data_IF_379103890645
#
_entry.id   IF_379103890645
#
_cell.length_a   1.000
_cell.length_b   1.000
_cell.length_c   1.000
_cell.angle_alpha   90.00
_cell.angle_beta   90.00
_cell.angle_gamma   90.00
#
_symmetry.space_group_name_H-M   'P 1'
#
loop_
_entity.id
_entity.type
_entity.pdbx_description
1 polymer ?
#
# COMPACT_ATOMS: atom_id res chain seq x y z
N UNK A 1 -20.01 -55.85 -30.00
CA UNK A 1 -18.92 -55.75 -30.37
C UNK A 1 -18.76 -53.89 -30.65
N UNK A 2 -18.24 -53.11 -29.31
CA UNK A 2 -18.50 -52.15 -29.86
C UNK A 2 -17.04 -51.20 -29.71
N UNK A 3 -17.10 -50.67 -30.71
CA UNK A 3 -15.82 -49.99 -31.28
C UNK A 3 -15.09 -49.25 -30.00
N UNK A 4 -14.10 -49.25 -29.69
CA UNK A 4 -13.43 -47.96 -28.46
C UNK A 4 -13.38 -46.16 -29.46
N UNK A 5 -14.50 -45.66 -28.46
CA UNK A 5 -14.94 -44.41 -28.85
C UNK A 5 -12.99 -43.68 -28.82
N UNK A 6 -12.50 -43.32 -29.57
CA UNK A 6 -11.23 -42.78 -30.05
C UNK A 6 -11.42 -41.35 -29.71
N UNK A 7 -11.64 -40.89 -28.52
CA UNK A 7 -11.59 -39.49 -27.98
C UNK A 7 -10.64 -38.88 -28.60
N UNK A 8 -10.92 -37.45 -29.32
CA UNK A 8 -9.36 -36.32 -29.66
C UNK A 8 -8.30 -36.89 -28.62
N UNK A 9 -7.39 -37.19 -29.16
CA UNK A 9 -5.96 -37.52 -28.59
C UNK A 9 -6.07 -35.74 -28.37
N UNK A 10 -5.70 -35.50 -27.38
CA UNK A 10 -5.10 -34.26 -26.33
C UNK A 10 -3.45 -34.16 -26.89
N UNK A 11 -2.77 -33.95 -27.88
CA UNK A 11 -1.34 -33.88 -27.44
C UNK A 11 -0.95 -32.96 -26.30
N UNK A 12 -0.53 -33.44 -25.52
CA UNK A 12 -0.63 -32.19 -24.40
C UNK A 12 0.67 -31.36 -25.04
N UNK A 13 0.34 -30.11 -24.88
CA UNK A 13 0.82 -28.76 -25.34
C UNK A 13 2.39 -28.36 -25.01
N UNK A 14 3.46 -28.37 -25.87
CA UNK A 14 4.48 -28.30 -24.97
C UNK A 14 5.20 -27.50 -24.28
N UNK A 15 4.43 -26.33 -24.29
CA UNK A 15 3.88 -25.51 -22.66
C UNK A 15 3.40 -26.05 -21.74
N UNK A 16 2.54 -26.78 -21.67
CA UNK A 16 2.62 -27.72 -20.99
C UNK A 16 3.19 -28.54 -19.93
N UNK A 17 3.85 -29.23 -21.17
CA UNK A 17 4.76 -30.61 -20.78
C UNK A 17 6.07 -29.32 -19.51
N UNK A 18 6.52 -28.59 -20.69
CA UNK A 18 7.77 -27.35 -19.89
C UNK A 18 7.79 -26.94 -18.66
N UNK A 19 6.15 -26.37 -18.54
CA UNK A 19 5.85 -26.21 -17.15
C UNK A 19 5.73 -27.18 -16.13
N UNK A 20 4.77 -28.34 -16.16
CA UNK A 20 4.90 -29.29 -15.34
C UNK A 20 6.45 -29.77 -15.32
N UNK A 21 7.60 -29.85 -15.62
CA UNK A 21 8.69 -30.54 -15.95
C UNK A 21 9.26 -28.82 -14.97
N UNK A 22 9.22 -27.50 -15.21
CA UNK A 22 10.04 -26.37 -14.29
C UNK A 22 9.43 -26.73 -12.87
N UNK A 23 7.78 -27.10 -12.84
CA UNK A 23 7.74 -26.89 -11.45
C UNK A 23 8.06 -28.30 -10.83
N UNK A 24 8.63 -29.25 -11.32
CA UNK A 24 8.83 -31.06 -10.54
C UNK A 24 10.75 -30.48 -10.52
N UNK A 25 11.19 -29.92 -11.43
CA UNK A 25 12.61 -29.48 -10.95
C UNK A 25 12.59 -28.78 -9.92
N UNK A 26 11.66 -27.22 -10.33
CA UNK A 26 12.03 -26.77 -8.94
C UNK A 26 11.85 -27.17 -7.23
N UNK A 27 10.53 -28.30 -7.22
CA UNK A 27 10.23 -28.52 -6.26
C UNK A 27 11.74 -29.66 -5.88
N UNK A 28 12.09 -30.34 -6.86
CA UNK A 28 13.33 -30.91 -6.69
C UNK A 28 14.49 -30.20 -6.07
N UNK A 29 14.72 -29.77 -6.35
CA UNK A 29 16.10 -28.44 -6.48
C UNK A 29 15.82 -28.31 -4.90
N UNK A 30 14.50 -27.81 -4.42
CA UNK A 30 13.79 -27.07 -3.19
C UNK A 30 14.02 -28.31 -1.90
N UNK A 31 13.88 -29.44 -2.12
CA UNK A 31 13.98 -30.25 -1.00
C UNK A 31 15.70 -30.88 -1.41
N UNK A 32 16.10 -31.01 -2.19
CA UNK A 32 17.58 -31.46 -1.82
C UNK A 32 18.52 -29.76 -2.57
N UNK A 33 18.77 -29.25 -1.91
CA UNK A 33 19.85 -28.33 -1.53
C UNK A 33 21.54 -28.77 -1.39
N UNK A 34 21.76 -28.81 -3.13
CA UNK A 34 23.79 -30.15 -2.83
C UNK A 34 23.42 -31.25 -2.20
N UNK A 35 22.38 -31.83 -2.41
CA UNK A 35 22.32 -33.65 -2.10
C UNK A 35 21.78 -33.60 -0.75
N UNK A 36 21.32 -32.56 -0.09
CA UNK A 36 21.25 -32.38 1.61
C UNK A 36 19.51 -31.92 1.25
N UNK A 37 18.92 -33.06 2.21
CA UNK A 37 17.45 -32.81 2.48
C UNK A 37 17.35 -31.73 2.69
N UNK A 38 16.19 -30.94 2.20
CA UNK A 38 15.60 -29.84 2.83
C UNK A 38 14.24 -30.22 3.99
N UNK A 39 14.76 -29.79 5.08
CA UNK A 39 13.57 -30.19 6.13
C UNK A 39 12.71 -29.18 6.27
N UNK A 40 12.73 -27.43 5.46
CA UNK A 40 11.77 -27.11 6.14
C UNK A 40 10.56 -27.18 5.10
N UNK A 41 9.64 -27.18 5.72
CA UNK A 41 8.04 -27.15 4.96
C UNK A 41 7.54 -26.02 4.77
N UNK A 42 7.32 -25.63 3.84
CA UNK A 42 6.92 -23.91 3.58
C UNK A 42 5.41 -23.93 3.47
N UNK A 43 4.92 -25.19 3.58
CA UNK A 43 3.64 -24.93 3.91
C UNK A 43 3.18 -24.54 5.35
N UNK A 44 3.66 -24.81 6.92
CA UNK A 44 3.50 -24.43 7.68
C UNK A 44 4.29 -23.25 7.99
N UNK A 45 5.26 -22.82 7.21
CA UNK A 45 5.48 -20.97 6.79
C UNK A 45 4.67 -20.31 5.99
N UNK A 46 3.61 -20.78 5.26
CA UNK A 46 2.54 -20.04 5.03
C UNK A 46 0.91 -19.91 5.52
N UNK A 47 1.53 -21.01 6.60
CA UNK A 47 0.16 -21.02 7.43
C UNK A 47 0.61 -20.09 8.54
N UNK A 48 2.11 -19.74 9.13
CA UNK A 48 2.19 -18.69 9.96
C UNK A 48 2.21 -17.39 9.75
N UNK A 49 2.37 -17.31 8.51
CA UNK A 49 1.95 -16.09 7.56
C UNK A 49 0.73 -15.89 7.63
N UNK A 50 -0.29 -16.76 7.18
CA UNK A 50 -1.42 -16.38 7.07
C UNK A 50 -2.23 -16.62 8.57
N UNK A 51 -2.11 -16.99 9.96
CA UNK A 51 -2.08 -16.62 11.39
C UNK A 51 -1.83 -15.38 11.35
N UNK A 52 -0.38 -14.88 11.26
CA UNK A 52 -0.03 -13.56 11.57
C UNK A 52 -0.69 -12.51 11.19
N UNK A 53 -1.39 -12.72 9.77
CA UNK A 53 -2.21 -11.85 8.99
C UNK A 53 -3.30 -11.45 9.74
N UNK A 54 -3.94 -13.11 10.12
CA UNK A 54 -5.72 -13.06 10.23
C UNK A 54 -5.64 -12.88 11.72
N UNK A 55 -4.56 -12.42 12.73
CA UNK A 55 -4.25 -11.82 14.37
C UNK A 55 -4.42 -10.22 14.03
N UNK A 56 -3.60 -9.93 12.88
CA UNK A 56 -3.40 -7.99 12.86
C UNK A 56 -5.09 -7.84 12.25
N UNK A 57 -5.25 -8.66 11.09
CA UNK A 57 -6.66 -8.56 10.76
C UNK A 57 -8.05 -8.41 12.02
N UNK A 58 -8.00 -9.55 12.84
CA UNK A 58 -8.57 -9.36 14.03
C UNK A 58 -8.12 -8.12 14.62
N UNK A 59 -7.65 -7.53 15.15
CA UNK A 59 -7.09 -6.53 16.23
C UNK A 59 -7.59 -5.80 15.25
N UNK A 60 -7.25 -5.16 13.96
CA UNK A 60 -7.52 -4.06 13.71
C UNK A 60 -9.43 -3.58 13.33
N UNK A 61 -10.22 -4.95 13.03
CA UNK A 61 -11.33 -5.49 13.38
C UNK A 61 -11.80 -4.99 14.67
N UNK A 62 -11.34 -5.23 15.61
CA UNK A 62 -11.75 -5.49 17.19
C UNK A 62 -11.37 -3.92 17.41
N UNK A 63 -10.22 -2.78 17.46
CA UNK A 63 -9.89 -2.03 17.26
C UNK A 63 -10.91 -0.87 16.91
N UNK A 64 -11.65 -1.37 15.55
CA UNK A 64 -12.18 -0.36 14.68
C UNK A 64 -13.93 -0.56 15.58
N UNK A 65 -14.51 -1.70 15.88
CA UNK A 65 -15.46 -1.88 16.41
C UNK A 65 -15.32 -1.27 17.92
N UNK A 66 -14.50 -0.96 18.89
CA UNK A 66 -14.42 -0.63 19.92
C UNK A 66 -14.33 0.87 19.92
N UNK A 67 -13.80 1.27 18.87
CA UNK A 67 -13.66 2.71 18.53
C UNK A 67 -14.98 4.00 17.70
N UNK A 68 -15.78 2.72 17.95
CA UNK A 68 -17.49 2.99 16.95
C UNK A 68 -17.04 3.45 15.25
N UNK A 69 -16.25 2.84 15.05
CA UNK A 69 -15.67 3.36 13.97
C UNK A 69 -15.80 2.56 12.53
N UNK A 70 -15.84 1.58 12.80
CA UNK A 70 -16.19 0.06 12.38
C UNK A 70 -17.70 0.11 11.25
N UNK A 71 -18.53 1.42 12.09
CA UNK A 71 -19.78 1.12 11.07
C UNK A 71 -20.08 2.66 10.22
N UNK A 72 -18.44 3.50 10.38
CA UNK A 72 -18.39 4.12 9.58
C UNK A 72 -17.47 4.25 8.43
N UNK A 73 -17.16 2.76 8.32
CA UNK A 73 -16.10 2.21 6.93
C UNK A 73 -17.37 2.08 5.57
N UNK A 74 -16.72 2.23 4.51
CA UNK A 74 -17.09 1.76 3.69
C UNK A 74 -17.45 0.33 3.63
N UNK A 75 -18.79 0.32 3.13
CA UNK A 75 -19.81 -0.76 3.58
C UNK A 75 -18.48 -2.08 2.20
N UNK A 76 -17.85 -1.81 0.97
CA UNK A 76 -17.24 -2.08 0.89
C UNK A 76 -16.04 -2.60 1.40
N UNK A 77 -15.14 -2.10 2.27
CA UNK A 77 -14.14 -2.38 3.14
C UNK A 77 -14.83 -3.57 4.01
N UNK A 78 -15.78 -2.80 4.91
CA UNK A 78 -15.98 -4.24 5.59
C UNK A 78 -16.02 -5.55 5.14
N UNK A 79 -17.04 -5.48 3.62
CA UNK A 79 -16.80 -7.12 3.37
C UNK A 79 -15.87 -7.03 2.66
N UNK A 80 -14.63 -6.61 2.47
CA UNK A 80 -13.56 -6.89 2.07
C UNK A 80 -12.73 -7.63 3.44
N UNK A 81 -12.85 -6.84 4.23
CA UNK A 81 -11.85 -7.80 5.59
C UNK A 81 -12.48 -8.69 6.08
N UNK A 82 -13.95 -8.67 6.29
CA UNK A 82 -14.80 -10.20 6.95
C UNK A 82 -14.60 -11.33 5.62
N UNK A 83 -14.34 -11.27 4.01
CA UNK A 83 -13.93 -12.10 3.00
C UNK A 83 -12.76 -12.63 3.46
N UNK A 84 -12.00 -11.84 3.74
CA UNK A 84 -10.21 -12.13 3.61
C UNK A 84 -10.12 -12.55 5.35
N UNK A 85 -10.68 -12.68 6.33
CA UNK A 85 -10.56 -13.13 7.54
C UNK A 85 -11.43 -14.67 7.14
N UNK A 86 -12.56 -15.02 6.59
CA UNK A 86 -12.96 -15.85 6.54
C UNK A 86 -11.85 -16.88 5.14
N UNK A 87 -10.99 -16.46 4.44
CA UNK A 87 -10.54 -17.07 3.42
C UNK A 87 -9.38 -17.44 4.09
N UNK A 88 -8.69 -16.63 5.36
CA UNK A 88 -7.59 -17.01 6.00
C UNK A 88 -8.10 -18.54 6.74
N UNK A 89 -8.90 -18.59 7.04
CA UNK A 89 -9.32 -19.24 8.58
C UNK A 89 -9.93 -20.55 7.83
N UNK A 90 -10.21 -20.68 6.56
CA UNK A 90 -11.03 -21.69 6.02
C UNK A 90 -8.90 -22.66 5.38
N UNK A 91 -7.88 -21.70 5.14
CA UNK A 91 -6.70 -21.76 4.67
C UNK A 91 -6.05 -22.07 5.85
N UNK A 92 -5.83 -21.66 7.05
CA UNK A 92 -5.30 -21.69 8.26
C UNK A 92 -5.89 -23.43 8.69
N UNK A 93 -7.33 -23.69 8.30
CA UNK A 93 -7.89 -25.21 8.72
C UNK A 93 -7.43 -26.16 7.89
N UNK A 94 -6.98 -25.79 6.77
CA UNK A 94 -6.85 -26.62 5.97
C UNK A 94 -5.50 -27.70 6.15
N UNK A 95 -5.43 -29.03 6.11
CA UNK A 95 -4.46 -30.09 6.65
C UNK A 95 -4.11 -30.35 5.71
N UNK A 96 -2.57 -29.16 4.93
CA UNK A 96 -2.01 -29.23 3.93
C UNK A 96 -0.76 -30.09 4.05
N UNK A 97 -0.97 -31.29 4.46
CA UNK A 97 0.13 -31.93 5.03
C UNK A 97 0.81 -32.69 3.72
N UNK A 98 -0.17 -32.54 2.34
CA UNK A 98 0.64 -33.04 1.39
C UNK A 98 1.95 -32.42 0.53
N UNK A 99 3.41 -32.90 -0.06
CA UNK A 99 4.17 -32.65 -0.18
C UNK A 99 3.66 -31.59 -1.90
N UNK A 100 2.69 -31.62 -2.07
CA UNK A 100 2.04 -30.44 -3.10
C UNK A 100 1.71 -29.15 -2.65
N UNK A 101 1.37 -29.52 -1.02
CA UNK A 101 1.47 -27.65 -0.56
C UNK A 101 2.56 -27.34 -0.10
N UNK A 102 3.63 -28.30 0.39
CA UNK A 102 4.90 -28.49 0.77
C UNK A 102 5.96 -27.07 -0.51
N UNK A 103 5.36 -27.88 -1.70
CA UNK A 103 6.13 -27.37 -2.98
C UNK A 103 6.24 -25.51 -2.75
N UNK A 104 7.67 -25.23 -3.45
CA UNK A 104 8.33 -23.58 -3.57
C UNK A 104 6.79 -22.74 -4.11
N UNK A 105 6.61 -23.15 -5.59
CA UNK A 105 4.84 -22.97 -6.16
C UNK A 105 3.70 -22.86 -5.70
N UNK A 106 3.59 -23.90 -4.84
CA UNK A 106 1.72 -23.56 -3.94
C UNK A 106 2.16 -22.80 -3.28
N UNK A 107 3.07 -22.86 -1.94
CA UNK A 107 3.20 -22.18 -0.55
C UNK A 107 3.57 -21.11 -1.15
N UNK A 108 4.45 -20.54 -1.75
CA UNK A 108 5.12 -19.22 -2.25
C UNK A 108 3.59 -18.77 -3.04
N UNK A 109 3.27 -19.30 -3.71
CA UNK A 109 1.77 -18.30 -4.01
C UNK A 109 0.91 -18.35 -3.25
N UNK A 110 0.47 -19.01 -2.18
CA UNK A 110 -0.58 -18.60 -1.12
C UNK A 110 -0.10 -17.20 -0.28
N UNK A 111 1.43 -17.43 -0.01
CA UNK A 111 2.20 -16.30 0.58
C UNK A 111 2.31 -15.50 -0.12
N UNK A 112 2.46 -14.92 -1.91
CA UNK A 112 2.55 -14.28 -2.36
C UNK A 112 0.73 -13.26 -2.40
N UNK A 113 -0.53 -14.27 -2.24
CA UNK A 113 -2.01 -14.02 -2.46
C UNK A 113 -2.30 -13.26 -0.98
N UNK A 114 -1.32 -13.92 -0.20
CA UNK A 114 -1.85 -13.53 1.10
C UNK A 114 -0.96 -11.92 1.72
N UNK A 115 0.33 -11.62 1.29
CA UNK A 115 0.78 -10.46 1.35
C UNK A 115 0.06 -9.33 0.08
N UNK A 116 0.04 -10.09 -0.80
CA UNK A 116 -0.85 -8.98 -1.79
C UNK A 116 -2.41 -8.47 -1.13
N UNK A 117 -2.78 -9.47 -0.38
CA UNK A 117 -3.88 -9.03 -0.14
C UNK A 117 -4.21 -7.96 1.51
N UNK A 118 -2.80 -8.73 2.35
CA UNK A 118 -3.03 -7.57 3.01
C UNK A 118 -2.05 -6.22 2.82
N UNK A 119 -0.94 -6.31 2.09
CA UNK A 119 -1.15 -5.17 1.11
C UNK A 119 -2.37 -4.02 0.92
N UNK A 120 -3.06 -4.70 -0.18
CA UNK A 120 -4.21 -4.11 -0.95
C UNK A 120 -5.03 -3.64 0.59
N UNK A 121 -5.34 -4.42 1.42
CA UNK A 121 -6.37 -4.00 2.55
C UNK A 121 -5.61 -2.85 3.26
N UNK A 122 -4.09 -2.50 3.48
CA UNK A 122 -3.63 -2.10 4.11
C UNK A 122 -3.69 -0.74 3.21
N UNK A 123 -3.88 -0.51 1.40
CA UNK A 123 -3.88 0.86 1.30
C UNK A 123 -5.34 1.00 1.07
N UNK A 124 -6.21 -0.10 1.22
CA UNK A 124 -7.66 0.54 1.36
C UNK A 124 -7.71 1.35 2.64
N UNK A 125 -7.53 1.01 3.49
CA UNK A 125 -7.43 1.80 5.08
C UNK A 125 -6.65 2.93 5.62
N UNK A 126 -4.79 2.69 4.86
CA UNK A 126 -3.91 3.49 4.78
C UNK A 126 -4.15 4.88 4.24
N UNK A 127 -5.03 5.73 3.46
CA UNK A 127 -5.39 6.66 2.71
C UNK A 127 -5.75 7.76 3.33
N UNK A 128 -5.96 7.36 5.10
CA UNK A 128 -6.59 8.31 6.01
C UNK A 128 -5.32 8.72 7.16
N UNK A 129 -4.13 8.65 7.15
CA UNK A 129 -3.37 8.86 8.45
C UNK A 129 -2.24 8.89 7.78
N UNK A 130 -1.42 9.90 8.31
CA UNK A 130 -0.03 10.80 8.26
C UNK A 130 1.37 9.77 8.90
N UNK A 131 2.10 9.11 8.98
CA UNK A 131 2.66 8.22 9.50
C UNK A 131 4.24 8.51 10.49
N UNK A 132 4.91 7.48 10.79
CA UNK A 132 5.86 8.01 11.97
C UNK A 132 6.96 8.74 11.29
N UNK A 133 8.11 9.65 11.78
CA UNK A 133 9.16 10.18 10.95
C UNK A 133 10.15 9.44 10.32
N UNK A 134 11.20 8.50 10.83
CA UNK A 134 12.07 7.55 10.09
C UNK A 134 11.57 6.82 9.02
N UNK A 135 10.15 6.01 9.41
CA UNK A 135 9.29 5.22 8.08
C UNK A 135 8.86 6.08 7.30
N UNK A 136 8.28 7.69 7.81
CA UNK A 136 7.52 8.46 6.68
C UNK A 136 9.31 9.36 5.95
N UNK A 137 9.75 9.31 6.46
CA UNK A 137 11.00 10.08 5.40
C UNK A 137 11.18 8.94 4.28
N UNK A 138 11.32 7.33 4.70
CA UNK A 138 11.76 6.74 3.61
C UNK A 138 10.30 6.30 3.32
N UNK A 139 9.48 6.29 3.69
CA UNK A 139 8.39 6.12 2.98
C UNK A 139 7.37 7.15 2.13
N UNK A 140 8.31 8.67 2.26
CA UNK A 140 7.95 10.30 1.53
C UNK A 140 9.03 10.09 0.04
N UNK A 141 10.16 9.22 0.70
CA UNK A 141 11.41 9.32 -0.54
C UNK A 141 11.00 8.33 -1.33
N UNK A 142 9.94 6.92 -0.97
CA UNK A 142 9.31 6.11 -1.58
C UNK A 142 7.94 6.40 -2.16
N UNK A 143 7.25 7.09 -1.75
CA UNK A 143 6.28 7.51 -2.47
C UNK A 143 6.23 9.24 -2.90
N UNK A 144 7.80 9.44 -3.25
CA UNK A 144 7.72 11.17 -3.38
C UNK A 144 7.78 11.24 -4.92
N UNK A 145 7.87 10.66 -5.29
CA UNK A 145 7.32 10.68 -7.07
C UNK A 145 5.61 10.49 -7.11
N UNK A 146 4.85 9.67 -6.62
CA UNK A 146 3.62 9.90 -6.61
C UNK A 146 2.82 10.96 -5.45
N UNK A 147 3.12 10.91 -4.25
CA UNK A 147 2.59 12.17 -3.09
C UNK A 147 3.19 13.09 -3.58
N UNK A 148 4.80 13.35 -3.90
CA UNK A 148 5.01 14.61 -3.80
C UNK A 148 5.23 15.24 -5.06
N UNK A 149 5.41 14.45 -6.39
CA UNK A 149 5.27 14.76 -7.39
C UNK A 149 7.09 15.21 -7.77
N UNK A 150 7.45 14.39 -7.29
CA UNK A 150 9.16 14.20 -7.34
C UNK A 150 10.02 14.87 -6.29
N UNK A 151 9.39 15.82 -5.70
CA UNK A 151 10.04 16.72 -4.72
C UNK A 151 9.24 16.96 -3.07
N UNK A 152 9.82 16.54 -2.04
CA UNK A 152 9.50 17.09 -0.88
C UNK A 152 8.84 18.53 -0.90
N UNK A 153 7.54 18.94 -0.13
CA UNK A 153 6.98 20.08 -0.01
C UNK A 153 8.12 20.68 1.37
N UNK A 154 8.85 21.78 0.92
CA UNK A 154 9.24 22.73 1.64
C UNK A 154 8.11 24.34 1.80
N UNK A 155 6.88 24.30 1.10
CA UNK A 155 5.94 25.06 1.42
C UNK A 155 4.83 24.37 1.04
N UNK A 156 3.22 25.43 1.27
CA UNK A 156 2.15 24.70 0.70
C UNK A 156 1.79 23.53 0.45
N UNK A 157 1.76 22.87 1.92
CA UNK A 157 1.50 21.74 1.76
C UNK A 157 0.39 21.21 2.16
N UNK A 158 -0.90 22.14 2.37
CA UNK A 158 -2.02 21.70 2.45
C UNK A 158 -2.76 21.46 0.64
N UNK A 159 -1.77 22.19 0.20
CA UNK A 159 -1.90 22.28 -1.90
C UNK A 159 -1.46 20.89 -2.36
N UNK A 160 -0.52 20.38 -1.82
CA UNK A 160 0.53 19.20 -2.10
C UNK A 160 -0.24 18.36 -1.68
N UNK A 161 -1.01 17.90 -0.38
CA UNK A 161 -2.30 17.47 0.59
C UNK A 161 -3.24 17.20 -0.22
N UNK A 162 -4.05 18.37 -0.66
CA UNK A 162 -5.43 18.16 -1.35
C UNK A 162 -4.49 17.75 -2.89
N UNK A 163 -4.27 17.97 -3.65
CA UNK A 163 -3.68 17.36 -4.48
C UNK A 163 -3.64 15.81 -4.43
N UNK A 164 -2.71 15.40 -3.73
CA UNK A 164 -2.34 14.07 -3.29
C UNK A 164 -4.05 13.60 -2.94
N UNK A 165 -4.75 13.77 -2.53
CA UNK A 165 -5.79 13.66 -2.07
C UNK A 165 -6.76 12.95 -3.64
N UNK A 166 -6.63 13.68 -4.96
CA UNK A 166 -7.28 13.61 -5.90
C UNK A 166 -8.09 15.32 -6.06
N UNK A 167 -7.78 16.16 -5.31
CA UNK A 167 -8.07 17.52 -5.69
C UNK A 167 -7.72 17.87 -6.38
N UNK A 168 -8.82 18.86 -7.58
CA UNK A 168 -8.78 19.28 -8.84
C UNK A 168 -8.77 20.87 -9.03
N UNK A 169 -7.91 21.62 -9.53
CA UNK A 169 -8.03 22.51 -9.37
C UNK A 169 -8.99 23.59 -10.05
N UNK A 170 -9.54 24.16 -8.82
CA UNK A 170 -11.04 25.03 -9.01
C UNK A 170 -10.62 26.61 -8.69
N UNK A 171 -11.40 27.37 -9.96
CA UNK A 171 -11.14 28.73 -10.19
C UNK A 171 -12.13 29.11 -9.31
N UNK A 172 -11.98 29.98 -8.35
CA UNK A 172 -12.91 30.72 -6.64
C UNK A 172 -12.84 32.04 -8.21
N UNK A 173 -14.16 31.90 -8.78
CA UNK A 173 -14.67 33.42 -9.65
C UNK A 173 -15.54 34.05 -8.33
N UNK A 174 -15.38 34.77 -7.55
CA UNK A 174 -16.02 35.68 -6.07
C UNK A 174 -17.02 36.34 -6.73
N UNK A 175 -18.16 35.60 -7.27
CA UNK A 175 -19.24 36.28 -8.02
C UNK A 175 -19.56 37.21 -6.44
N UNK A 176 -20.04 36.88 -5.58
CA UNK A 176 -20.13 37.22 -4.65
C UNK A 176 -19.61 38.78 -4.14
N UNK A 177 -18.80 38.66 -3.88
CA UNK A 177 -17.84 39.60 -3.22
C UNK A 177 -16.80 40.73 -4.20
N UNK A 178 -16.94 40.76 -5.43
CA UNK A 178 -16.54 41.22 -6.34
C UNK A 178 -17.11 41.63 -8.33
N UNK A 179 -18.08 42.38 -7.96
CA UNK A 179 -18.83 42.58 -9.06
C UNK A 179 -18.03 43.54 -10.19
N UNK A 180 -17.00 43.04 -10.55
CA UNK A 180 -16.35 44.36 -11.46
C UNK A 180 -15.05 43.66 -11.88
N UNK A 181 -14.14 42.73 -11.17
CA UNK A 181 -12.64 42.54 -11.39
C UNK A 181 -12.43 40.96 -11.55
N UNK A 182 -12.91 40.59 -12.77
CA UNK A 182 -12.07 39.54 -13.06
C UNK A 182 -10.66 39.05 -13.34
N UNK A 183 -9.78 40.09 -12.47
CA UNK A 183 -8.04 39.89 -12.79
C UNK A 183 -7.82 39.27 -11.33
N UNK A 184 -8.44 39.72 -10.16
CA UNK A 184 -8.29 38.38 -8.84
C UNK A 184 -8.52 36.72 -8.80
N UNK A 185 -8.89 35.97 -10.04
CA UNK A 185 -9.05 34.81 -10.08
C UNK A 185 -8.35 34.31 -9.04
N UNK A 186 -7.99 33.56 -7.53
CA UNK A 186 -7.68 32.63 -6.77
C UNK A 186 -7.86 31.41 -7.40
N UNK A 187 -6.86 30.67 -7.79
CA UNK A 187 -6.64 29.14 -7.87
C UNK A 187 -6.92 28.73 -6.53
N UNK A 188 -7.43 27.69 -6.35
CA UNK A 188 -7.56 27.04 -5.06
C UNK A 188 -7.80 25.22 -5.72
N UNK A 189 -6.64 24.70 -4.71
CA UNK A 189 -7.15 23.20 -5.09
C UNK A 189 -8.37 22.59 -3.58
N UNK A 190 -9.53 22.18 -4.83
CA UNK A 190 -10.43 21.66 -3.90
C UNK A 190 -10.38 20.56 -2.91
N UNK A 191 -10.71 20.35 -1.72
CA UNK A 191 -11.17 18.94 -1.28
C UNK A 191 -11.22 17.81 -2.72
N UNK A 192 -10.67 16.83 -2.83
CA UNK A 192 -11.02 15.72 -4.06
C UNK A 192 -12.60 15.43 -3.41
N UNK A 193 -13.65 15.64 -4.48
CA UNK A 193 -14.70 15.17 -4.25
C UNK A 193 -14.91 13.84 -4.11
N UNK A 194 -15.82 13.31 -3.11
CA UNK A 194 -16.05 11.83 -2.59
C UNK A 194 -15.37 10.92 -3.87
N UNK A 195 -14.09 10.28 -3.90
CA UNK A 195 -13.94 9.73 -4.57
C UNK A 195 -15.02 8.69 -4.96
N UNK A 196 -15.64 8.54 -5.96
CA UNK A 196 -16.46 7.68 -5.96
C UNK A 196 -15.54 5.95 -5.91
N UNK A 197 -15.28 5.39 -4.89
CA UNK A 197 -14.29 4.55 -4.20
C UNK A 197 -14.19 3.30 -4.95
N UNK A 198 -13.53 3.00 -5.70
CA UNK A 198 -13.57 1.20 -6.20
C UNK A 198 -13.79 1.70 -7.84
N UNK A 199 -13.26 2.75 -8.22
CA UNK A 199 -13.34 2.71 -9.79
C UNK A 199 -11.63 2.94 -10.02
N UNK A 200 -10.48 1.59 -10.48
CA UNK A 200 -9.19 1.46 -10.19
C UNK A 200 -8.12 2.30 -10.73
N UNK A 201 -8.85 3.45 -11.69
CA UNK A 201 -8.18 4.50 -12.42
C UNK A 201 -8.35 5.49 -11.65
N UNK A 202 -9.15 5.58 -10.65
CA UNK A 202 -9.09 6.88 -9.72
C UNK A 202 -7.81 6.96 -8.77
N UNK A 203 -7.28 5.82 -7.99
CA UNK A 203 -6.24 5.46 -7.19
C UNK A 203 -5.50 5.96 -7.23
N UNK A 204 -4.92 6.92 -6.67
CA UNK A 204 -3.76 7.70 -7.05
C UNK A 204 -2.38 6.83 -6.60
N UNK A 205 -2.45 6.09 -5.44
CA UNK A 205 -1.20 4.79 -4.94
C UNK A 205 -1.59 3.90 -6.10
N UNK A 206 -0.92 3.87 -7.06
CA UNK A 206 -1.14 2.21 -7.92
C UNK A 206 -0.18 1.06 -7.32
N UNK A 207 -0.54 0.34 -6.09
CA UNK A 207 0.26 -0.89 -5.42
C UNK A 207 0.75 -1.54 -6.01
N UNK A 208 0.55 -1.59 -7.45
CA UNK A 208 1.27 -2.73 -8.89
C UNK A 208 2.40 -1.95 -9.28
N UNK A 209 2.56 -0.33 -9.23
CA UNK A 209 3.66 0.62 -9.52
C UNK A 209 4.95 0.22 -8.44
N UNK A 210 4.47 0.18 -6.80
CA UNK A 210 5.51 -0.39 -5.97
C UNK A 210 5.75 -1.31 -5.89
N UNK A 211 5.03 -2.46 -5.99
CA UNK A 211 4.74 -3.90 -5.28
C UNK A 211 5.00 -4.96 -6.70
N UNK A 212 5.84 -5.93 -6.10
CA UNK A 212 5.61 -6.73 -8.35
C UNK A 212 4.88 -7.91 -7.71
N UNK A 213 4.63 -7.83 -6.64
CA UNK A 213 3.51 -9.31 -6.44
C UNK A 213 2.16 -8.79 -6.78
N UNK A 214 1.97 -7.57 -6.38
CA UNK A 214 0.77 -6.47 -6.59
C UNK A 214 0.30 -6.58 -8.09
N UNK A 215 1.74 -6.00 -8.79
CA UNK A 215 1.74 -5.97 -10.41
C UNK A 215 1.22 -6.98 -11.27
N UNK A 216 1.97 -8.89 -10.88
CA UNK A 216 1.94 -9.39 -11.60
C UNK A 216 0.66 -10.06 -10.92
N UNK A 217 -0.42 -9.91 -10.07
CA UNK A 217 -1.61 -10.62 -9.18
C UNK A 217 -2.80 -9.56 -10.27
N UNK A 218 -2.45 -8.56 -10.41
CA UNK A 218 -3.61 -7.29 -11.20
C UNK A 218 -3.45 -7.36 -12.31
N UNK A 219 -2.44 -8.12 -13.05
CA UNK A 219 -2.59 -8.28 -14.17
C UNK A 219 -3.67 -8.76 -14.91
N UNK A 220 -3.80 -8.61 -16.12
CA UNK A 220 -5.29 -9.06 -16.91
C UNK A 220 -4.92 -10.38 -18.32
N UNK A 221 -5.13 -11.55 -18.22
CA UNK A 221 -5.66 -12.40 -16.51
C UNK A 221 -4.39 -12.36 -15.90
N UNK A 222 -4.96 -12.68 -14.56
CA UNK A 222 -4.14 -12.48 -13.39
C UNK A 222 -2.33 -13.70 -13.51
N UNK A 223 -1.56 -13.10 -12.88
CA UNK A 223 -0.70 -13.88 -13.11
C UNK A 223 0.27 -13.54 -14.17
N UNK A 224 -0.11 -12.96 -15.11
CA UNK A 224 0.49 -12.79 -16.41
C UNK A 224 1.25 -11.90 -16.65
N UNK A 225 2.54 -12.15 -17.05
CA UNK A 225 3.82 -11.72 -17.04
C UNK A 225 3.80 -10.32 -18.30
N UNK A 226 2.58 -9.32 -18.31
CA UNK A 226 2.60 -8.42 -19.63
C UNK A 226 3.77 -7.32 -19.53
N UNK A 227 3.93 -6.51 -20.54
CA UNK A 227 4.83 -5.99 -21.44
C UNK A 227 5.06 -4.96 -20.39
N UNK A 228 4.32 -4.84 -19.09
CA UNK A 228 4.45 -3.34 -18.02
C UNK A 228 4.93 -4.20 -16.76
N UNK A 229 5.02 -5.33 -16.36
CA UNK A 229 5.95 -6.02 -15.71
C UNK A 229 7.58 -6.32 -15.76
N UNK A 230 8.12 -6.57 -17.53
CA UNK A 230 8.65 -6.76 -18.09
C UNK A 230 9.42 -5.13 -17.91
N UNK A 231 8.56 -4.57 -18.49
CA UNK A 231 9.11 -2.65 -18.22
C UNK A 231 9.68 -3.21 -17.17
N UNK A 232 9.29 -3.11 -15.98
CA UNK A 232 9.17 -2.71 -14.50
C UNK A 232 10.51 -3.28 -14.25
N UNK A 233 10.55 -4.71 -14.78
CA UNK A 233 12.13 -5.22 -14.23
C UNK A 233 13.43 -5.15 -15.27
N UNK A 234 13.22 -5.08 -16.46
CA UNK A 234 14.24 -4.44 -17.22
C UNK A 234 14.91 -3.15 -17.17
N UNK A 235 14.10 -2.16 -16.27
CA UNK A 235 14.36 -0.61 -16.58
C UNK A 235 14.29 -0.24 -14.60
N UNK A 236 14.35 -1.09 -13.78
CA UNK A 236 14.35 -1.39 -12.47
C UNK A 236 13.54 -0.25 -12.13
N UNK A 237 12.23 -0.39 -12.31
CA UNK A 237 11.31 0.76 -11.73
C UNK A 237 11.18 1.92 -12.81
N UNK A 238 12.70 2.69 -13.65
CA UNK A 238 13.06 3.79 -13.84
C UNK A 238 12.12 4.61 -14.75
N UNK A 239 11.56 4.04 -15.31
CA UNK A 239 10.36 4.07 -16.91
C UNK A 239 9.12 4.23 -15.96
N UNK A 240 8.18 5.09 -16.00
CA UNK A 240 7.22 4.96 -16.03
C UNK A 240 5.97 4.04 -17.10
N UNK A 241 6.27 5.08 -18.21
CA UNK A 241 5.81 4.28 -19.23
C UNK A 241 6.53 4.54 -20.44
N UNK A 242 6.77 3.20 -21.06
CA UNK A 242 7.28 2.42 -22.17
C UNK A 242 6.96 3.15 -23.77
N UNK A 243 7.73 3.15 -24.33
CA UNK A 243 7.14 3.92 -25.85
C UNK A 243 7.07 2.75 -26.70
N UNK A 244 6.88 2.59 -27.40
CA UNK A 244 6.58 1.29 -28.58
C UNK A 244 7.93 0.87 -28.96
N UNK A 245 8.75 1.73 -28.94
CA UNK A 245 10.31 1.50 -29.24
C UNK A 245 10.94 0.40 -28.41
N UNK A 246 10.74 0.87 -26.94
CA UNK A 246 11.24 0.32 -25.79
C UNK A 246 10.24 -1.10 -25.09
N UNK A 247 9.14 -1.18 -25.83
CA UNK A 247 7.96 -2.30 -25.62
C UNK A 247 8.91 -3.77 -26.49
N UNK A 248 9.40 -3.15 -27.39
CA UNK A 248 9.79 -4.27 -28.81
C UNK A 248 10.87 -4.34 -28.64
N UNK A 249 12.07 -3.08 -28.11
CA UNK A 249 12.89 -3.84 -27.28
C UNK A 249 13.31 -4.89 -26.22
N UNK A 250 12.27 -4.68 -25.38
CA UNK A 250 12.46 -5.86 -24.12
C UNK A 250 11.65 -6.78 -24.83
N UNK A 251 10.41 -6.79 -25.63
CA UNK A 251 10.36 -8.30 -25.98
C UNK A 251 11.38 -9.29 -26.85
N UNK A 252 12.46 -8.01 -27.80
CA UNK A 252 12.95 -8.64 -28.50
C UNK A 252 14.36 -9.43 -27.40
N UNK A 253 14.80 -8.43 -26.36
CA UNK A 253 15.89 -9.16 -25.32
C UNK A 253 15.41 -10.16 -24.55
N UNK A 254 14.08 -10.44 -24.21
CA UNK A 254 13.27 -11.70 -23.86
C UNK A 254 13.18 -12.80 -24.47
N UNK A 255 13.06 -12.53 -26.07
CA UNK A 255 13.20 -13.59 -26.64
C UNK A 255 14.61 -14.28 -27.31
N UNK A 256 15.60 -13.31 -27.03
CA UNK A 256 17.02 -13.68 -27.99
C UNK A 256 17.88 -14.26 -26.64
N UNK A 257 17.48 -13.52 -25.23
CA UNK A 257 18.30 -13.79 -24.09
C UNK A 257 17.87 -15.26 -23.51
N UNK A 258 18.87 -16.07 -22.75
CA UNK A 258 18.48 -17.42 -22.28
C UNK A 258 17.54 -17.41 -21.38
N UNK A 259 17.24 -18.11 -21.14
CA UNK A 259 15.79 -18.25 -19.84
C UNK A 259 16.38 -18.20 -18.83
N UNK A 260 17.65 -18.57 -18.31
CA UNK A 260 17.92 -18.62 -17.04
C UNK A 260 18.42 -16.87 -16.76
N UNK A 261 18.80 -16.32 -17.41
CA UNK A 261 19.03 -14.53 -17.58
C UNK A 261 17.86 -13.78 -16.98
N UNK A 262 17.08 -14.36 -17.59
CA UNK A 262 15.51 -14.05 -17.70
C UNK A 262 15.11 -14.56 -16.11
N UNK A 263 15.59 -15.28 -15.48
CA UNK A 263 14.54 -15.90 -14.48
C UNK A 263 15.51 -15.49 -12.88
N UNK A 264 17.10 -15.23 -13.25
CA UNK A 264 17.77 -13.71 -12.44
C UNK A 264 17.65 -13.25 -11.84
N UNK A 265 17.21 -12.32 -13.45
CA UNK A 265 16.35 -10.90 -13.29
C UNK A 265 15.33 -10.62 -12.58
N UNK A 266 14.22 -11.49 -12.44
CA UNK A 266 13.04 -11.83 -12.09
C UNK A 266 13.69 -12.74 -10.62
N UNK A 267 14.19 -13.02 -10.01
CA UNK A 267 14.08 -13.22 -8.78
C UNK A 267 15.03 -11.71 -8.17
N UNK A 268 16.15 -11.26 -8.36
CA UNK A 268 16.67 -10.65 -8.21
C UNK A 268 15.47 -9.05 -7.94
N UNK A 269 14.58 -8.94 -8.79
CA UNK A 269 13.40 -7.81 -8.14
C UNK A 269 12.78 -8.42 -7.27
N UNK A 270 12.38 -9.61 -7.21
CA UNK A 270 11.44 -10.33 -6.20
C UNK A 270 12.28 -10.54 -4.69
N UNK A 271 13.39 -10.73 -4.44
CA UNK A 271 14.57 -10.75 -3.51
C UNK A 271 14.27 -9.08 -2.75
N UNK A 272 14.88 -8.12 -4.12
CA UNK A 272 14.58 -6.49 -3.71
C UNK A 272 13.23 -6.25 -2.79
N UNK A 273 12.30 -6.89 -3.07
CA UNK A 273 11.07 -6.53 -2.12
C UNK A 273 11.11 -7.18 -1.27
N UNK A 274 12.02 -7.75 -0.66
CA UNK A 274 12.23 -8.25 0.45
C UNK A 274 13.47 -8.25 1.19
N UNK A 275 14.65 -8.27 0.53
CA UNK A 275 16.05 -7.60 1.28
C UNK A 275 16.76 -5.78 0.68
N UNK A 276 15.73 -5.83 -0.26
CA UNK A 276 16.22 -4.01 -0.55
C UNK A 276 16.34 -3.70 0.03
N UNK A 277 16.18 -2.25 -0.35
CA UNK A 277 16.87 -0.88 0.41
C UNK A 277 15.49 0.06 0.90
N UNK A 278 13.93 -0.56 0.26
CA UNK A 278 12.99 -0.73 1.05
C UNK A 278 12.12 -1.91 0.77
N UNK A 279 11.65 -3.00 1.49
CA UNK A 279 11.09 -3.93 1.27
C UNK A 279 10.01 -3.99 1.43
N UNK A 280 9.19 -3.27 0.56
CA UNK A 280 7.96 -3.76 0.47
C UNK A 280 7.21 -4.59 0.89
N UNK A 281 7.28 -5.69 0.64
CA UNK A 281 6.43 -6.79 0.70
C UNK A 281 6.52 -7.38 2.20
N UNK A 282 7.45 -7.19 3.05
CA UNK A 282 7.65 -7.40 4.03
C UNK A 282 7.15 -6.40 5.31
N UNK A 283 6.83 -4.88 5.01
CA UNK A 283 5.75 -4.32 5.86
C UNK A 283 4.03 -4.56 6.20
N UNK A 284 4.17 -4.38 7.38
CA UNK A 284 2.90 -5.09 8.02
C UNK A 284 2.54 -3.81 7.57
N UNK A 285 1.46 -3.49 7.01
CA UNK A 285 0.86 -2.36 7.04
C UNK A 285 -0.40 -2.22 7.55
N UNK A 286 -0.90 -3.50 8.62
CA UNK A 286 -1.96 -3.01 9.31
C UNK A 286 -1.15 -2.24 10.60
N UNK A 287 -0.02 -2.93 10.97
CA UNK A 287 0.46 -2.43 12.27
C UNK A 287 0.90 -0.66 11.70
N UNK A 288 1.53 -0.59 10.44
CA UNK A 288 1.58 1.19 9.80
C UNK A 288 0.00 1.60 10.51
N UNK A 289 -1.20 1.22 9.98
CA UNK A 289 -2.39 1.78 10.31
C UNK A 289 -2.77 1.89 11.65
N UNK A 290 -2.47 1.02 12.48
CA UNK A 290 -2.72 0.86 14.01
C UNK A 290 -1.79 2.22 14.46
N UNK A 291 -0.66 2.15 14.40
CA UNK A 291 0.28 3.13 14.87
C UNK A 291 -0.05 4.36 14.26
N UNK A 292 -0.76 4.42 13.15
CA UNK A 292 -1.70 5.84 12.80
C UNK A 292 -2.63 6.31 13.59
N UNK A 293 -4.07 5.19 13.45
CA UNK A 293 -4.89 5.47 14.37
C UNK A 293 -4.71 6.28 15.87
N UNK A 294 -3.44 5.25 16.85
CA UNK A 294 -2.99 6.10 17.69
C UNK A 294 -2.26 7.23 17.72
N UNK A 295 -1.61 7.60 16.83
CA UNK A 295 -0.50 9.17 17.14
C UNK A 295 -2.27 10.39 16.60
N UNK A 296 -3.28 9.71 15.77
CA UNK A 296 -3.97 11.06 15.23
C UNK A 296 -5.10 10.76 16.66
N UNK A 297 -5.24 9.74 17.50
CA UNK A 297 -6.06 9.56 18.65
C UNK A 297 -5.96 10.12 19.68
N UNK A 298 -4.27 10.25 20.15
CA UNK A 298 -3.60 11.24 21.28
C UNK A 298 -3.43 12.49 20.56
N UNK A 299 -3.34 13.05 19.58
CA UNK A 299 -3.60 14.37 18.95
C UNK A 299 -4.79 15.01 19.20
N UNK A 300 -6.20 13.77 19.16
CA UNK A 300 -7.22 14.36 19.45
C UNK A 300 -7.75 14.67 20.71
N UNK A 301 -7.25 13.47 21.57
CA UNK A 301 -7.26 13.56 23.28
C UNK A 301 -6.73 14.88 23.58
N UNK A 302 -5.73 14.76 23.39
CA UNK A 302 -4.73 16.45 23.91
C UNK A 302 -5.61 17.63 22.86
N UNK A 303 -6.03 17.74 22.03
CA UNK A 303 -6.36 19.13 21.58
C UNK A 303 -7.79 18.93 22.34
N UNK A 304 -8.24 17.86 22.70
CA UNK A 304 -9.59 18.22 23.35
C UNK A 304 -9.74 18.28 24.93
N UNK A 305 -8.11 18.28 25.74
CA UNK A 305 -7.67 18.77 26.89
C UNK A 305 -7.55 19.96 26.56
N UNK A 306 -6.90 20.14 25.73
CA UNK A 306 -6.04 21.65 26.16
C UNK A 306 -6.07 22.26 24.42
N UNK A 307 -6.98 22.75 24.04
CA UNK A 307 -6.89 23.67 22.56
C UNK A 307 -5.61 24.30 22.12
N UNK A 308 -5.06 24.36 21.35
CA UNK A 308 -3.80 25.23 20.94
C UNK A 308 -4.60 26.58 20.57
N UNK A 309 -3.84 27.78 21.09
CA UNK A 309 -4.91 29.14 20.97
C UNK A 309 -4.33 29.50 19.41
N UNK A 310 -3.37 28.80 19.30
CA UNK A 310 -3.32 28.90 17.28
C UNK A 310 -4.57 28.26 16.57
N UNK A 311 -5.40 27.49 17.22
CA UNK A 311 -6.46 26.41 16.73
C UNK A 311 -7.62 26.40 17.22
N UNK A 312 -7.95 27.87 17.79
CA UNK A 312 -9.23 28.26 18.52
C UNK A 312 -10.15 28.70 17.09
N UNK A 313 -9.62 29.55 16.32
CA UNK A 313 -10.19 29.82 15.45
C UNK A 313 -11.19 28.99 13.93
N UNK A 314 -10.89 27.91 14.69
CA UNK A 314 -10.78 26.31 13.75
C UNK A 314 -11.99 25.28 14.67
N UNK A 315 -12.66 25.39 15.98
CA UNK A 315 -13.16 24.85 16.53
C UNK A 315 -14.70 23.96 15.94
N UNK A 316 -15.11 24.74 15.75
CA UNK A 316 -16.22 24.53 15.05
C UNK A 316 -16.07 23.20 14.18
N UNK A 317 -15.04 22.90 13.40
CA UNK A 317 -14.40 22.05 12.18
C UNK A 317 -14.26 20.73 12.75
N UNK A 318 -14.55 20.67 14.08
CA UNK A 318 -13.92 19.58 15.29
C UNK A 318 -15.26 18.57 15.87
N UNK A 319 -16.30 19.49 16.15
CA UNK A 319 -17.66 19.26 16.79
C UNK A 319 -18.34 18.12 16.27
N UNK A 320 -18.16 17.69 15.23
CA UNK A 320 -19.16 17.30 14.39
C UNK A 320 -18.98 15.80 14.20
N UNK A 321 -17.50 15.07 14.53
CA UNK A 321 -16.86 14.13 13.93
C UNK A 321 -17.07 13.22 15.32
N UNK A 322 -17.27 11.86 15.10
CA UNK A 322 -17.82 10.77 15.94
C UNK A 322 -16.47 9.90 16.29
N UNK A 323 -15.61 10.16 15.75
CA UNK A 323 -14.25 9.30 16.20
C UNK A 323 -13.05 10.52 16.28
N UNK A 324 -12.47 10.22 17.35
CA UNK A 324 -11.61 10.42 17.79
C UNK A 324 -9.97 10.90 16.54
N UNK A 325 -10.04 9.50 15.81
CA UNK A 325 -9.02 9.59 14.97
C UNK A 325 -8.95 10.53 13.70
N UNK A 326 -10.51 10.59 13.58
CA UNK A 326 -10.73 11.53 12.93
C UNK A 326 -10.84 13.05 13.08
N UNK A 327 -10.95 12.98 13.64
CA UNK A 327 -10.64 14.52 15.01
C UNK A 327 -9.67 15.22 14.74
N UNK A 328 -8.92 13.93 15.07
CA UNK A 328 -7.16 14.20 14.74
C UNK A 328 -6.63 14.52 13.56
N UNK A 329 -6.98 13.78 12.64
CA UNK A 329 -6.88 13.96 11.25
C UNK A 329 -7.20 15.38 10.87
N UNK A 330 -8.76 15.99 11.35
CA UNK A 330 -8.68 17.16 11.04
C UNK A 330 -8.02 18.20 11.43
N UNK A 331 -7.30 17.66 12.74
CA UNK A 331 -6.31 18.96 13.39
C UNK A 331 -5.24 18.82 12.51
N UNK A 332 -4.68 17.89 12.31
CA UNK A 332 -3.89 17.83 11.38
C UNK A 332 -3.82 18.71 9.78
N UNK A 333 -4.55 18.81 9.54
CA UNK A 333 -5.45 18.88 7.85
C UNK A 333 -5.44 20.42 7.98
N UNK A 334 -6.15 20.89 9.60
CA UNK A 334 -5.93 22.31 9.93
C UNK A 334 -5.13 23.00 9.83
N UNK A 335 -3.85 22.73 10.74
CA UNK A 335 -2.46 22.86 11.18
C UNK A 335 -1.97 22.76 9.54
N UNK A 336 -1.89 22.30 8.91
CA UNK A 336 -1.17 22.22 7.63
C UNK A 336 -1.88 23.63 6.67
N UNK A 337 -2.53 23.94 7.16
CA UNK A 337 -3.19 25.13 6.73
C UNK A 337 -2.90 26.21 7.25
N UNK A 338 -2.79 26.05 8.65
CA UNK A 338 -2.16 27.86 9.52
C UNK A 338 -0.72 27.44 8.74
N UNK A 339 0.15 26.42 8.93
CA UNK A 339 1.55 26.62 8.46
C UNK A 339 1.84 27.34 7.01
N UNK A 340 0.73 26.64 5.83
CA UNK A 340 1.04 27.56 4.86
C UNK A 340 0.19 28.78 4.56
N UNK A 341 -0.54 29.40 5.44
CA UNK A 341 -1.15 30.67 5.53
C UNK A 341 0.38 31.87 6.25
N UNK A 342 0.96 30.93 7.17
CA UNK A 342 1.87 31.73 8.06
C UNK A 342 3.29 32.09 7.22
N UNK A 343 3.33 30.67 6.20
CA UNK A 343 4.30 30.74 5.47
C UNK A 343 4.53 31.61 4.13
N UNK A 344 3.49 31.94 3.51
CA UNK A 344 2.98 32.48 2.28
C UNK A 344 3.01 34.16 3.13
N UNK A 345 2.81 34.55 4.23
CA UNK A 345 1.94 36.12 4.90
C UNK A 345 3.83 36.68 4.99
N UNK A 346 4.97 35.84 4.63
CA UNK A 346 6.24 36.52 4.92
C UNK A 346 6.48 37.03 6.52
N UNK A 347 5.74 36.63 7.22
CA UNK A 347 6.50 36.66 8.77
C UNK A 347 6.99 35.55 8.75
N UNK A 348 8.08 35.75 9.94
CA UNK A 348 9.09 34.22 9.81
C UNK A 348 8.45 33.74 11.14
N UNK A 349 7.78 32.76 10.32
CA UNK A 349 7.11 31.52 10.90
C UNK A 349 7.88 31.05 11.78
N UNK A 350 7.77 30.96 12.61
CA UNK A 350 8.80 29.95 14.36
C UNK A 350 8.06 28.60 14.38
N UNK A 351 8.29 27.60 14.08
CA UNK A 351 7.95 26.65 13.63
C UNK A 351 7.87 26.05 15.39
N UNK A 352 9.02 26.33 16.29
CA UNK A 352 9.05 26.31 17.32
C UNK A 352 7.84 26.93 18.78
N UNK A 353 7.21 27.69 18.05
CA UNK A 353 6.37 28.61 18.77
C UNK A 353 4.78 28.63 18.24
N UNK A 354 4.86 27.01 17.10
CA UNK A 354 3.05 26.54 17.30
C UNK A 354 2.73 25.44 18.13
N UNK A 355 1.83 25.72 19.03
CA UNK A 355 1.24 25.08 20.17
C UNK A 355 1.00 23.78 19.24
N UNK A 356 0.23 24.30 18.06
CA UNK A 356 -0.30 23.11 17.45
C UNK A 356 0.40 21.97 16.57
N UNK A 357 1.55 22.23 16.44
CA UNK A 357 2.82 21.71 15.79
C UNK A 357 3.15 21.07 16.83
N UNK A 358 3.58 21.32 17.96
CA UNK A 358 4.44 21.12 19.12
C UNK A 358 3.98 20.08 19.77
N UNK A 359 2.38 19.94 19.79
CA UNK A 359 1.13 18.81 20.28
C UNK A 359 1.14 17.62 19.06
N UNK A 360 1.01 18.07 17.82
CA UNK A 360 1.06 16.91 16.82
C UNK A 360 2.86 15.90 17.18
N UNK A 361 3.44 17.08 17.61
CA UNK A 361 5.18 16.34 17.42
C UNK A 361 5.39 15.47 18.80
N UNK A 362 4.54 15.69 19.71
CA UNK A 362 4.77 15.04 21.23
C UNK A 362 3.84 13.55 21.08
N UNK A 363 2.40 13.79 20.16
CA UNK A 363 1.91 13.02 20.51
C UNK A 363 2.24 11.40 19.05
N UNK A 364 3.25 12.37 18.20
CA UNK A 364 4.07 11.32 17.08
C UNK A 364 5.18 10.74 18.23
N UNK A 365 5.54 11.46 19.34
CA UNK A 365 7.29 10.82 19.86
C UNK A 365 6.32 10.22 21.14
N UNK A 366 5.57 10.33 21.19
CA UNK A 366 4.92 9.15 22.39
C UNK A 366 4.48 8.07 21.92
N UNK A 367 4.16 7.99 20.72
CA UNK A 367 3.10 7.13 20.32
C UNK A 367 4.26 6.01 19.17
N UNK A 368 5.31 6.84 18.98
CA UNK A 368 6.36 6.25 17.75
C UNK A 368 7.29 6.51 17.85
N UNK A 369 7.83 7.25 18.62
CA UNK A 369 9.46 7.22 19.46
C UNK A 369 10.05 6.19 19.52
N UNK A 370 9.65 5.54 20.07
CA UNK A 370 10.40 3.75 19.97
C UNK A 370 10.08 2.34 19.85
N UNK A 371 9.03 3.43 18.83
CA UNK A 371 8.79 2.18 17.27
C UNK A 371 10.08 1.83 16.13
N UNK A 372 10.79 0.94 15.88
CA UNK A 372 11.49 0.80 15.38
C UNK A 372 11.37 0.31 13.98
N UNK A 373 11.92 -0.04 13.00
CA UNK A 373 11.24 -0.46 11.58
C UNK A 373 10.88 -1.74 11.68
N UNK A 374 11.50 -2.87 12.45
CA UNK A 374 11.53 -4.00 12.43
C UNK A 374 10.13 -4.54 13.35
N UNK A 375 9.73 -3.46 14.49
CA UNK A 375 8.47 -3.73 14.72
C UNK A 375 7.34 -3.61 13.60
N UNK A 376 7.28 -3.13 12.50
CA UNK A 376 6.23 -2.78 11.62
C UNK A 376 6.82 -3.55 10.13
N UNK A 377 7.28 -5.13 10.56
CA UNK A 377 7.59 -6.12 9.68
C UNK A 377 6.46 -6.65 9.74
N UNK A 378 6.81 -8.02 9.17
CA UNK A 378 5.75 -9.23 9.23
C UNK A 378 7.19 -10.18 9.78
N UNK A 379 6.50 -11.10 11.23
CA UNK A 379 7.54 -11.95 11.70
C UNK A 379 8.04 -12.99 10.56
N UNK A 380 6.76 -13.61 9.63
CA UNK A 380 6.54 -14.58 8.85
C UNK A 380 6.69 -14.40 7.31
N UNK A 381 7.44 -12.93 6.73
CA UNK A 381 7.01 -13.00 5.57
C UNK A 381 8.74 -13.10 4.80
#
# INVERSE_FOLDING_TARGET
>A
MDEPWEGPRWTADTETIFGMMLLLETGRSFFHINDVQNDTNLHDTAVRLAEEVQDNLNRLIEGELAAGQFSNMQPRTVRALERKQAELGVYIKSAGTSLYHQLPWTAGAQMGETLYSALDLGFIIAPKLSTPIHLLEQLCDFFKEQVFLGDRPTRKFTRSLKRFMGGKLETKTDFASNSGDARKSQYQISMPQSVKYGHPDNDRIKPAEFCLFHNLRASKPAFHAGPALWAKLFTNNRIKSLTAKQTLAIDRELRDAPFAATLERVKEAATSEFEGSFPIATVNWFKVYELMVSILTDVAERYQREMPADMEPFQKHFESTPANASVGSSFVLILLQVIDCNVESSRRWDDNKSEGVKMTWEAFERCAGAIEIEDLLWENA
#
